data_IF_579044420297
#
_entry.id   IF_579044420297
#
_cell.length_a   1.000
_cell.length_b   1.000
_cell.length_c   1.000
_cell.angle_alpha   90.00
_cell.angle_beta   90.00
_cell.angle_gamma   90.00
#
_symmetry.space_group_name_H-M   'P 1'
#
loop_
_entity.id
_entity.type
_entity.pdbx_description
1 polymer ?
#
# COMPACT_ATOMS: atom_id res chain seq x y z
N UNK A 1 24.01 -40.80 42.17
CA UNK A 1 23.85 -39.90 43.58
C UNK A 1 23.05 -38.43 42.83
N UNK A 2 21.64 -38.29 42.46
CA UNK A 2 21.38 -37.08 41.60
C UNK A 2 21.12 -36.15 42.50
N UNK A 3 21.63 -34.68 43.24
CA UNK A 3 21.75 -33.93 44.42
C UNK A 3 20.21 -33.12 43.82
N UNK A 4 19.14 -33.55 44.21
CA UNK A 4 17.76 -32.84 44.01
C UNK A 4 18.04 -31.56 44.88
N UNK A 5 19.02 -31.05 45.58
CA UNK A 5 18.53 -29.57 45.68
C UNK A 5 19.47 -28.80 44.79
N UNK A 6 20.49 -29.37 44.05
CA UNK A 6 21.13 -28.87 42.70
C UNK A 6 20.51 -28.54 41.22
N UNK A 7 19.34 -29.99 41.53
CA UNK A 7 18.26 -29.79 40.29
C UNK A 7 17.00 -28.38 40.44
N UNK A 8 16.78 -28.31 42.14
CA UNK A 8 15.92 -27.18 42.36
C UNK A 8 16.57 -25.73 42.34
N UNK A 9 17.98 -25.91 42.01
CA UNK A 9 18.22 -24.65 42.27
C UNK A 9 18.81 -23.84 40.61
N UNK A 10 18.59 -24.95 39.77
CA UNK A 10 18.73 -24.77 38.51
C UNK A 10 17.24 -24.27 37.95
N UNK A 11 16.64 -25.29 38.46
CA UNK A 11 15.48 -25.26 37.89
C UNK A 11 14.50 -23.41 38.24
N UNK A 12 14.74 -23.15 39.36
CA UNK A 12 14.73 -21.73 39.90
C UNK A 12 15.22 -20.85 39.16
N UNK A 13 16.40 -21.19 38.83
CA UNK A 13 17.25 -19.87 37.97
C UNK A 13 16.75 -19.89 36.50
N UNK A 14 16.24 -21.00 36.18
CA UNK A 14 15.95 -21.14 34.84
C UNK A 14 14.51 -20.49 34.46
N UNK A 15 13.61 -20.66 35.57
CA UNK A 15 12.13 -19.54 35.46
C UNK A 15 12.76 -18.55 35.75
N UNK A 16 13.72 -18.05 36.52
CA UNK A 16 14.08 -16.21 36.59
C UNK A 16 14.35 -15.79 35.66
N UNK A 17 15.44 -16.58 34.84
CA UNK A 17 15.78 -15.76 33.53
C UNK A 17 14.72 -16.21 32.47
N UNK A 18 13.78 -16.76 32.20
CA UNK A 18 12.71 -16.52 31.16
C UNK A 18 11.90 -15.97 31.53
N UNK A 19 11.41 -15.35 33.14
CA UNK A 19 10.70 -14.19 33.33
C UNK A 19 11.07 -13.56 32.78
N UNK A 20 12.58 -12.69 33.26
CA UNK A 20 13.14 -11.71 32.88
C UNK A 20 13.43 -11.64 31.33
N UNK A 21 13.11 -12.83 30.54
CA UNK A 21 13.24 -12.39 29.10
C UNK A 21 12.20 -11.96 28.53
N UNK A 22 10.77 -13.42 29.19
CA UNK A 22 9.24 -12.60 28.43
C UNK A 22 9.36 -10.65 28.93
N UNK A 23 9.47 -10.05 30.27
CA UNK A 23 9.46 -9.04 30.05
C UNK A 23 10.33 -7.75 29.48
N UNK A 24 10.90 -8.10 29.02
CA UNK A 24 12.20 -7.33 28.39
C UNK A 24 11.46 -7.68 26.53
N UNK A 25 10.85 -8.40 26.40
CA UNK A 25 10.14 -8.46 24.79
C UNK A 25 9.19 -7.89 25.10
N UNK A 26 7.90 -8.07 26.44
CA UNK A 26 7.73 -7.21 26.81
C UNK A 26 7.51 -5.41 26.59
N UNK A 27 8.48 -5.30 27.06
CA UNK A 27 8.93 -3.80 27.21
C UNK A 27 9.36 -3.30 26.12
N UNK A 28 10.10 -4.07 25.07
CA UNK A 28 10.53 -3.41 23.90
C UNK A 28 9.05 -3.72 23.13
N UNK A 29 8.57 -4.19 23.07
CA UNK A 29 7.06 -3.90 21.98
C UNK A 29 5.99 -3.13 22.24
N UNK A 30 6.36 -2.36 23.42
CA UNK A 30 4.99 -1.49 23.71
C UNK A 30 5.13 0.10 23.78
N UNK A 31 6.43 0.50 23.23
CA UNK A 31 7.14 1.98 22.96
C UNK A 31 7.71 2.30 21.84
N UNK A 32 7.73 1.46 20.69
CA UNK A 32 8.79 1.94 19.55
C UNK A 32 7.54 2.35 18.38
N UNK A 33 7.23 3.40 17.86
CA UNK A 33 6.99 3.60 17.11
C UNK A 33 7.38 4.35 15.73
N UNK A 34 8.00 3.01 15.28
CA UNK A 34 8.75 3.19 14.12
C UNK A 34 8.67 4.96 13.35
N UNK A 35 9.61 5.57 13.70
CA UNK A 35 9.49 7.16 12.47
C UNK A 35 9.58 7.14 11.20
N UNK A 36 10.10 6.02 10.71
CA UNK A 36 9.72 5.86 9.39
C UNK A 36 9.82 4.34 8.95
N UNK A 37 8.67 4.45 8.20
CA UNK A 37 8.54 3.25 7.45
C UNK A 37 9.06 3.06 6.29
N UNK A 38 9.89 2.35 5.49
CA UNK A 38 10.47 2.37 4.29
C UNK A 38 10.53 0.44 3.77
N UNK A 39 9.97 1.13 2.87
CA UNK A 39 9.48 -0.09 1.29
C UNK A 39 9.31 -0.20 0.72
N UNK A 40 9.34 -1.19 -0.45
CA UNK A 40 8.98 -0.67 -2.10
C UNK A 40 7.65 -1.10 -1.98
N UNK A 41 6.76 -1.60 -1.01
CA UNK A 41 5.14 -1.61 -0.98
C UNK A 41 4.50 -1.71 0.32
N UNK A 42 3.69 -0.76 0.61
CA UNK A 42 2.73 -1.20 1.63
C UNK A 42 1.83 -2.10 1.12
N UNK A 43 0.81 -2.60 1.70
CA UNK A 43 -0.51 -3.25 1.56
C UNK A 43 -1.11 -3.58 2.69
N UNK A 44 -2.76 -3.17 2.67
CA UNK A 44 -3.54 -3.25 3.47
C UNK A 44 -4.39 -4.54 3.24
N UNK A 45 -4.75 -5.27 4.05
CA UNK A 45 -5.48 -6.90 3.64
C UNK A 45 -6.99 -6.95 4.28
N UNK A 46 -7.74 -7.06 3.75
CA UNK A 46 -8.80 -7.61 4.53
C UNK A 46 -9.13 -9.12 5.63
N UNK A 47 -9.95 -9.68 5.69
CA UNK A 47 -10.14 -10.61 6.83
C UNK A 47 -10.11 -12.25 5.76
N UNK A 48 -10.05 -11.82 4.95
CA UNK A 48 -9.58 -12.95 3.75
C UNK A 48 -8.63 -12.60 2.84
N UNK A 49 -7.47 -11.79 3.64
CA UNK A 49 -6.38 -11.88 2.96
C UNK A 49 -6.47 -11.22 1.80
N UNK A 50 -7.61 -10.50 0.98
CA UNK A 50 -7.54 -9.51 0.19
C UNK A 50 -6.55 -8.67 0.03
N UNK A 51 -6.04 -7.74 -0.80
CA UNK A 51 -5.59 -6.58 -0.86
C UNK A 51 -6.89 -5.30 -0.99
N UNK A 52 -6.84 -4.43 0.03
CA UNK A 52 -7.77 -3.16 0.00
C UNK A 52 -7.48 -1.84 -0.47
N UNK A 53 -6.59 -1.89 0.15
CA UNK A 53 -5.14 -0.56 -0.18
C UNK A 53 -3.60 -0.89 -0.28
N UNK A 54 -3.22 -0.25 -1.74
CA UNK A 54 -1.46 0.06 -1.84
C UNK A 54 -0.90 1.00 -1.64
N UNK A 55 -0.02 1.02 -1.61
CA UNK A 55 1.40 2.05 -1.99
C UNK A 55 2.37 1.20 -2.99
N UNK A 56 2.59 1.24 -3.78
CA UNK A 56 3.97 0.83 -4.16
C UNK A 56 4.69 1.52 -5.53
N UNK A 57 5.86 1.22 -5.44
CA UNK A 57 6.17 1.88 -6.68
C UNK A 57 6.82 1.00 -7.90
N UNK A 58 6.18 1.28 -8.72
CA UNK A 58 5.81 0.60 -9.78
C UNK A 58 7.67 0.99 -11.21
N UNK A 59 8.32 -0.09 -11.63
CA UNK A 59 9.38 0.64 -12.23
C UNK A 59 8.94 0.48 -13.44
N UNK A 60 9.35 1.30 -14.18
CA UNK A 60 9.11 2.02 -15.61
C UNK A 60 9.09 0.81 -16.44
N UNK A 61 8.34 1.01 -17.74
CA UNK A 61 8.18 -0.15 -18.66
C UNK A 61 8.48 0.95 -19.77
N UNK A 62 9.32 0.93 -20.51
CA UNK A 62 9.17 1.57 -22.09
C UNK A 62 9.02 1.24 -23.03
N UNK A 63 8.67 -0.73 -23.30
CA UNK A 63 8.10 -1.54 -23.89
C UNK A 63 6.37 -1.68 -24.25
N UNK A 64 5.83 -1.22 -22.68
CA UNK A 64 4.88 -1.19 -22.10
C UNK A 64 3.82 -0.59 -23.37
N UNK A 65 3.16 -1.37 -23.59
CA UNK A 65 1.62 -0.69 -24.58
C UNK A 65 0.14 -0.24 -23.96
N UNK A 66 0.09 1.08 -23.89
CA UNK A 66 -1.18 1.93 -23.28
C UNK A 66 -2.21 1.54 -23.81
N UNK A 67 -3.59 1.48 -22.99
CA UNK A 67 -4.59 1.30 -23.50
C UNK A 67 -5.08 2.37 -24.53
N UNK A 68 -4.48 3.78 -24.38
CA UNK A 68 -4.58 4.66 -25.25
C UNK A 68 -3.39 4.76 -26.58
N UNK A 69 -2.94 3.43 -26.23
CA UNK A 69 -1.71 3.80 -27.77
C UNK A 69 -0.66 3.98 -27.56
N UNK A 70 -0.36 5.24 -26.28
CA UNK A 70 1.02 5.10 -26.17
C UNK A 70 2.22 3.88 -25.53
N UNK A 71 3.80 4.00 -26.06
CA UNK A 71 4.36 3.11 -25.46
C UNK A 71 5.35 3.68 -24.41
N UNK A 72 5.10 2.69 -23.46
CA UNK A 72 6.07 3.22 -22.10
C UNK A 72 5.15 4.00 -20.93
N UNK A 73 5.58 3.80 -19.92
CA UNK A 73 5.28 4.59 -18.68
C UNK A 73 7.01 4.59 -18.15
N UNK A 74 7.30 5.91 -17.05
CA UNK A 74 7.83 5.85 -16.12
C UNK A 74 7.73 5.35 -14.98
N UNK A 75 8.61 4.90 -14.00
CA UNK A 75 8.79 4.45 -12.87
C UNK A 75 7.87 5.66 -11.90
N UNK A 76 7.16 5.28 -11.37
CA UNK A 76 5.64 5.42 -10.94
C UNK A 76 5.55 5.16 -9.22
N UNK A 77 5.12 6.20 -8.57
CA UNK A 77 4.60 5.90 -7.04
C UNK A 77 2.72 5.60 -7.34
N UNK A 78 2.14 4.81 -6.79
CA UNK A 78 0.59 4.47 -7.48
C UNK A 78 0.30 4.00 -5.69
N UNK A 79 -0.84 4.57 -5.66
CA UNK A 79 -1.47 4.98 -4.18
C UNK A 79 -3.02 3.89 -4.71
N UNK A 80 -3.25 2.62 -4.51
CA UNK A 80 -4.86 2.06 -4.92
C UNK A 80 -5.65 2.10 -3.34
N UNK A 81 -7.24 2.04 -3.86
CA UNK A 81 -8.00 1.76 -2.95
C UNK A 81 -9.26 0.59 -3.46
N UNK A 82 -9.42 -0.14 -3.14
CA UNK A 82 -9.54 -1.63 -4.01
C UNK A 82 -10.89 -1.82 -3.28
N UNK A 83 -11.74 -1.89 -4.13
CA UNK A 83 -13.53 -2.87 -3.51
C UNK A 83 -13.25 -4.36 -3.40
N UNK A 84 -14.48 -4.53 -2.38
CA UNK A 84 -14.48 -5.93 -2.09
C UNK A 84 -14.31 -7.04 -3.49
N UNK A 85 -14.76 -6.82 -4.82
CA UNK A 85 -14.86 -6.74 -5.92
C UNK A 85 -13.38 -6.94 -6.64
N UNK A 86 -12.30 -6.44 -6.10
CA UNK A 86 -11.06 -6.40 -6.75
C UNK A 86 -11.18 -5.24 -7.90
N UNK A 87 -11.55 -4.24 -7.52
CA UNK A 87 -11.78 -3.11 -8.70
C UNK A 87 -11.11 -1.57 -7.94
N UNK A 88 -9.83 -1.35 -8.73
CA UNK A 88 -9.23 -0.32 -7.92
C UNK A 88 -9.90 1.11 -8.27
N UNK A 89 -10.61 1.64 -7.02
CA UNK A 89 -11.63 2.19 -7.75
C UNK A 89 -11.09 4.18 -7.41
N UNK A 90 -10.18 3.85 -6.35
CA UNK A 90 -9.18 5.59 -6.07
C UNK A 90 -7.71 4.77 -6.44
N UNK A 91 -7.17 5.74 -7.50
CA UNK A 91 -5.70 5.00 -7.94
C UNK A 91 -5.30 7.31 -7.97
N UNK A 92 -4.13 6.85 -7.13
CA UNK A 92 -3.07 8.46 -7.16
C UNK A 92 -2.07 7.51 -6.92
N UNK A 93 -1.49 8.85 -8.41
CA UNK A 93 -0.46 8.13 -9.35
C UNK A 93 0.85 9.71 -9.09
N UNK A 94 2.19 9.48 -8.86
CA UNK A 94 2.73 10.09 -9.43
C UNK A 94 4.01 9.57 -9.80
N UNK A 95 4.49 10.51 -11.14
CA UNK A 95 6.15 9.95 -12.05
C UNK A 95 6.57 11.07 -12.09
N UNK A 96 8.00 11.28 -12.76
CA UNK A 96 8.69 12.33 -13.18
C UNK A 96 7.96 12.99 -14.96
N UNK A 97 6.93 12.28 -15.15
CA UNK A 97 5.87 13.07 -16.46
C UNK A 97 4.61 13.92 -15.55
N UNK A 98 4.86 13.73 -14.45
CA UNK A 98 3.41 14.09 -13.50
C UNK A 98 2.38 13.46 -12.47
N UNK A 99 1.52 13.83 -12.40
CA UNK A 99 0.44 13.30 -11.20
C UNK A 99 -1.02 13.09 -11.42
N UNK A 100 -1.41 12.14 -10.88
CA UNK A 100 -2.90 11.97 -11.63
C UNK A 100 -3.77 11.17 -10.33
N UNK A 101 -5.11 11.62 -10.08
CA UNK A 101 -6.20 11.25 -9.32
C UNK A 101 -7.22 10.47 -10.48
N UNK A 102 -7.31 9.53 -9.95
CA UNK A 102 -8.51 8.80 -10.64
C UNK A 102 -9.64 8.01 -9.61
N UNK A 103 -10.79 8.73 -10.16
CA UNK A 103 -12.41 7.61 -9.21
C UNK A 103 -12.85 7.01 -9.99
N UNK A 104 -12.88 5.42 -10.15
CA UNK A 104 -14.18 4.92 -10.99
C UNK A 104 -15.28 4.66 -10.02
N UNK A 105 -16.45 4.72 -10.36
CA UNK A 105 -17.45 5.04 -9.80
C UNK A 105 -18.12 3.32 -10.07
N UNK A 106 -19.19 2.73 -10.00
CA UNK A 106 -19.92 1.41 -9.20
C UNK A 106 -19.71 0.76 -10.40
N UNK A 107 -20.55 1.71 -11.67
CA UNK A 107 -20.65 1.03 -13.23
C UNK A 107 -19.28 1.60 -14.01
N UNK A 108 -18.79 0.48 -14.68
CA UNK A 108 -18.22 1.33 -15.87
C UNK A 108 -18.61 1.53 -16.72
N UNK A 109 -18.51 3.34 -17.63
CA UNK A 109 -17.52 3.68 -17.64
C UNK A 109 -17.44 4.71 -16.63
N UNK A 110 -18.26 4.60 -15.99
CA UNK A 110 -18.32 6.23 -14.86
C UNK A 110 -16.84 6.23 -13.92
N UNK A 111 -16.12 7.33 -14.36
CA UNK A 111 -15.01 7.71 -14.27
C UNK A 111 -14.53 9.50 -14.18
N UNK A 112 -13.73 9.80 -13.15
CA UNK A 112 -13.61 11.52 -12.52
C UNK A 112 -11.92 10.95 -12.68
N UNK A 113 -10.99 11.92 -13.78
CA UNK A 113 -9.42 11.91 -14.05
C UNK A 113 -9.38 13.39 -13.63
N UNK A 114 -8.09 13.54 -12.12
CA UNK A 114 -7.70 14.64 -12.03
C UNK A 114 -6.54 14.22 -12.73
N UNK A 115 -5.87 15.53 -13.48
CA UNK A 115 -4.30 15.04 -14.35
C UNK A 115 -4.13 16.27 -14.11
N UNK A 116 -2.40 16.23 -13.65
CA UNK A 116 -1.43 17.18 -14.10
C UNK A 116 -0.25 16.71 -14.80
N UNK A 117 0.29 16.79 -16.28
CA UNK A 117 0.98 16.37 -16.93
C UNK A 117 1.29 17.71 -17.92
N UNK A 118 3.08 17.14 -17.63
CA UNK A 118 4.05 18.33 -18.27
C UNK A 118 3.22 19.75 -17.99
N UNK A 119 3.25 20.64 -19.32
CA UNK A 119 2.58 21.98 -18.63
C UNK A 119 0.63 21.95 -18.93
N UNK A 120 0.52 20.70 -18.88
CA UNK A 120 -1.33 20.57 -18.98
C UNK A 120 -1.76 20.00 -17.68
N UNK A 121 -2.95 20.67 -17.58
CA UNK A 121 -3.83 19.79 -16.33
C UNK A 121 -5.03 19.93 -16.88
N UNK A 122 -5.87 18.87 -16.19
CA UNK A 122 -7.35 18.68 -16.84
C UNK A 122 -7.92 17.89 -15.83
N UNK A 123 -9.31 18.05 -15.82
CA UNK A 123 -10.75 17.41 -15.18
C UNK A 123 -11.50 16.72 -16.01
N UNK A 124 -11.54 15.60 -16.52
CA UNK A 124 -12.17 14.64 -17.41
C UNK A 124 -13.46 14.05 -16.48
N UNK A 125 -14.46 14.30 -16.79
CA UNK A 125 -15.82 13.30 -16.04
C UNK A 125 -16.73 12.67 -17.29
N UNK A 126 -16.49 11.26 -16.57
CA UNK A 126 -17.10 10.47 -17.90
C UNK A 126 -18.39 10.09 -16.93
N UNK A 127 -19.77 10.14 -17.46
CA UNK A 127 -20.63 9.22 -16.98
C UNK A 127 -21.04 7.72 -17.44
N UNK A 128 -22.33 7.12 -16.87
CA UNK A 128 -22.69 5.82 -17.28
C UNK A 128 -22.77 5.61 -18.70
N UNK A 129 -23.38 6.60 -19.23
CA UNK A 129 -22.99 6.28 -20.86
C UNK A 129 -21.98 6.41 -21.78
N UNK A 130 -21.14 6.74 -20.82
CA UNK A 130 -19.57 7.08 -21.58
C UNK A 130 -19.61 8.36 -22.31
N UNK A 131 -20.40 9.47 -21.58
CA UNK A 131 -19.84 10.92 -22.06
C UNK A 131 -19.24 11.35 -21.63
N UNK A 132 -18.14 12.39 -22.17
CA UNK A 132 -17.24 12.77 -21.61
C UNK A 132 -16.99 14.55 -21.46
N UNK A 133 -16.70 15.24 -20.30
CA UNK A 133 -16.35 16.49 -20.50
C UNK A 133 -15.39 16.71 -19.54
N UNK A 134 -14.48 16.97 -20.81
CA UNK A 134 -13.20 17.96 -20.15
C UNK A 134 -12.91 19.53 -19.90
N UNK A 135 -12.48 19.59 -18.53
CA UNK A 135 -12.23 21.17 -18.14
C UNK A 135 -11.15 21.42 -18.21
N UNK A 136 -10.70 22.38 -18.98
CA UNK A 136 -8.89 22.84 -19.02
C UNK A 136 -8.62 24.41 -18.23
N UNK A 137 -8.11 24.99 -17.66
CA UNK A 137 -7.80 26.20 -17.94
C UNK A 137 -7.77 27.22 -19.22
#
# INVERSE_FOLDING_TARGET
>A
MKNPRLLLVITLLNILLLAVSVGQTRAVMAERVAPVLRGRALEIVDDKGRVRASITVLPGDPHFKMPDGTVGYPESVLLRLISPEGRPNVKLGASEQGSGLGLGGEDNPTYVQILAQGPSTSIKLTDKDGRERVIKP
#
